data_IF_336986625028
#
_entry.id   IF_336986625028
#
_cell.length_a   1.000
_cell.length_b   1.000
_cell.length_c   1.000
_cell.angle_alpha   90.00
_cell.angle_beta   90.00
_cell.angle_gamma   90.00
#
_symmetry.space_group_name_H-M   'P 1'
#
loop_
_entity.id
_entity.type
_entity.pdbx_description
1 polymer ?
#
# COMPACT_ATOMS: atom_id res chain seq x y z
N UNK A 1 15.77 1.23 18.33
CA UNK A 1 14.46 1.71 18.52
C UNK A 1 13.44 1.68 17.47
N UNK A 2 12.58 0.80 17.45
CA UNK A 2 11.13 0.90 16.36
C UNK A 2 10.19 1.80 16.45
N UNK A 3 10.44 2.52 15.32
CA UNK A 3 9.61 4.08 15.01
C UNK A 3 7.88 3.14 14.51
N UNK A 4 6.88 4.03 14.95
CA UNK A 4 5.56 3.79 15.06
C UNK A 4 5.24 4.38 13.67
N UNK A 5 4.43 3.72 12.99
CA UNK A 5 4.07 4.72 11.91
C UNK A 5 2.50 4.53 12.63
N UNK A 6 1.38 5.99 12.68
CA UNK A 6 0.24 6.19 12.46
C UNK A 6 -0.68 6.26 11.51
N UNK A 7 -1.58 6.26 11.19
CA UNK A 7 -2.87 6.45 10.21
C UNK A 7 -3.94 6.36 10.67
N UNK A 8 -4.20 7.97 10.19
CA UNK A 8 -5.58 8.90 10.56
C UNK A 8 -6.31 9.24 9.42
N UNK A 9 -7.63 8.29 9.43
CA UNK A 9 -8.78 8.40 8.30
C UNK A 9 -9.75 9.10 9.07
N UNK A 10 -10.24 10.15 7.87
CA UNK A 10 -11.34 11.18 7.89
C UNK A 10 -12.01 11.03 7.08
N UNK A 11 -13.22 10.44 6.86
CA UNK A 11 -14.55 10.08 6.70
C UNK A 11 -15.08 8.98 5.69
N UNK A 12 -16.27 8.35 5.24
CA UNK A 12 -16.28 7.66 4.52
C UNK A 12 -16.27 7.16 3.13
N UNK A 13 -15.18 7.62 2.94
CA UNK A 13 -14.99 7.68 1.20
C UNK A 13 -13.29 6.59 1.25
N UNK A 14 -13.56 5.62 0.12
CA UNK A 14 -12.36 5.44 -0.13
C UNK A 14 -11.04 5.95 -0.54
N UNK A 15 -10.00 5.72 0.38
CA UNK A 15 -9.41 6.29 0.67
C UNK A 15 -8.86 6.92 -0.72
N UNK A 16 -8.22 8.25 -1.02
CA UNK A 16 -7.41 8.35 -2.03
C UNK A 16 -6.09 7.96 -1.29
N UNK A 17 -5.09 7.72 -2.51
CA UNK A 17 -3.63 7.23 -2.42
C UNK A 17 -3.10 8.66 -1.28
N UNK A 18 -2.21 7.59 -0.36
CA UNK A 18 -1.85 8.76 0.96
C UNK A 18 -0.40 8.39 1.08
N UNK A 19 0.17 9.12 1.87
CA UNK A 19 1.82 8.58 1.71
C UNK A 19 1.79 8.22 3.05
N UNK A 20 3.06 7.21 3.24
CA UNK A 20 3.92 6.66 4.57
C UNK A 20 5.33 7.50 4.52
N UNK A 21 5.76 7.93 5.73
CA UNK A 21 7.21 8.55 5.64
C UNK A 21 7.86 7.73 6.88
N UNK A 22 8.65 7.41 6.60
CA UNK A 22 9.47 6.93 7.82
C UNK A 22 10.10 7.90 9.22
N UNK A 23 9.91 7.63 10.58
CA UNK A 23 10.14 8.86 10.91
C UNK A 23 11.70 8.85 11.43
N UNK A 24 12.15 9.58 10.70
CA UNK A 24 13.98 9.94 11.18
C UNK A 24 14.55 9.22 9.29
N UNK A 25 15.85 8.71 9.75
CA UNK A 25 16.37 8.45 8.63
C UNK A 25 17.18 7.15 8.92
N UNK A 26 17.54 6.13 7.93
CA UNK A 26 17.87 4.58 8.47
C UNK A 26 19.19 4.61 7.31
N UNK A 27 20.19 4.20 7.91
CA UNK A 27 21.39 3.72 6.83
C UNK A 27 21.54 2.29 7.03
N UNK A 28 20.93 1.58 6.14
CA UNK A 28 20.80 -0.11 6.20
C UNK A 28 22.02 -0.31 6.01
N UNK A 29 22.93 -0.98 5.42
CA UNK A 29 24.17 -1.46 5.19
C UNK A 29 25.63 -0.91 5.77
N UNK A 30 26.66 -1.72 5.60
CA UNK A 30 28.04 -0.80 5.88
C UNK A 30 28.23 -0.96 4.12
N UNK A 31 28.14 0.36 3.67
CA UNK A 31 28.39 0.81 2.53
C UNK A 31 27.55 2.10 2.58
N UNK A 32 26.43 1.71 2.23
CA UNK A 32 25.71 3.25 2.48
C UNK A 32 26.29 4.34 2.45
N UNK A 33 26.47 5.64 1.46
CA UNK A 33 27.39 6.75 1.75
C UNK A 33 26.39 7.80 2.85
N UNK A 34 24.97 7.91 2.86
CA UNK A 34 24.18 8.12 3.95
C UNK A 34 22.83 7.44 4.35
N UNK A 35 22.24 8.17 5.89
CA UNK A 35 20.87 7.74 5.53
C UNK A 35 19.95 8.11 4.80
N UNK A 36 18.80 7.20 4.92
CA UNK A 36 17.34 7.27 4.26
C UNK A 36 16.50 7.70 4.37
N UNK A 37 15.51 8.65 4.09
CA UNK A 37 14.17 8.52 4.92
C UNK A 37 13.56 7.47 3.55
N UNK A 38 13.01 6.75 4.09
CA UNK A 38 12.06 5.88 3.37
C UNK A 38 10.45 5.89 3.15
N UNK A 39 10.20 6.29 2.21
CA UNK A 39 8.70 7.23 1.31
C UNK A 39 8.07 6.11 0.91
N UNK A 40 6.93 5.71 1.05
CA UNK A 40 5.89 4.71 0.32
C UNK A 40 4.64 5.28 0.88
N UNK A 41 3.03 4.45 -0.36
CA UNK A 41 1.96 5.00 -0.64
C UNK A 41 1.24 3.83 -0.65
N UNK A 42 0.04 4.13 0.57
CA UNK A 42 -0.36 3.22 1.10
C UNK A 42 -2.14 3.79 0.38
N UNK A 43 -3.00 2.91 -0.41
CA UNK A 43 -4.91 2.79 -0.09
C UNK A 43 -5.62 1.84 0.37
N UNK A 44 -6.34 2.75 1.08
CA UNK A 44 -7.29 1.75 1.68
C UNK A 44 -8.58 1.60 1.01
N UNK A 45 -9.00 0.02 0.68
CA UNK A 45 -10.03 0.23 0.03
C UNK A 45 -11.05 -0.67 1.10
N UNK A 46 -12.02 -0.21 1.89
CA UNK A 46 -12.79 -0.93 2.36
C UNK A 46 -14.00 -2.29 2.47
N UNK A 47 -13.99 -3.28 3.39
CA UNK A 47 -14.76 -4.02 2.61
C UNK A 47 -16.58 -3.54 2.89
N UNK A 48 -17.40 -3.63 1.24
CA UNK A 48 -18.27 -3.17 0.83
C UNK A 48 -19.44 -2.80 2.34
N UNK A 49 -19.64 -1.24 1.83
CA UNK A 49 -20.68 -1.06 3.13
C UNK A 49 -20.33 -0.76 4.12
N UNK A 50 -18.91 -0.94 4.44
CA UNK A 50 -17.78 -0.45 5.86
C UNK A 50 -17.11 1.01 5.32
N UNK A 51 -16.45 1.49 6.15
CA UNK A 51 -15.66 2.72 6.50
C UNK A 51 -14.61 2.81 7.83
N UNK A 52 -14.36 1.92 8.45
CA UNK A 52 -13.76 1.51 9.40
C UNK A 52 -13.04 0.29 9.39
N UNK A 53 -11.49 0.79 9.41
CA UNK A 53 -10.36 -0.22 9.13
C UNK A 53 -11.04 -1.71 10.33
N UNK A 54 -11.08 -2.35 9.47
CA UNK A 54 -11.14 -3.74 10.20
C UNK A 54 -10.99 -5.13 9.58
N UNK A 55 -10.35 -5.76 9.83
CA UNK A 55 -9.59 -6.86 9.63
C UNK A 55 -8.59 -7.12 8.62
N UNK A 56 -7.87 -5.92 8.26
CA UNK A 56 -6.85 -5.33 7.63
C UNK A 56 -6.43 -6.81 7.01
N UNK A 57 -6.43 -7.00 5.58
CA UNK A 57 -5.49 -7.32 4.54
C UNK A 57 -4.67 -6.64 4.27
N UNK A 58 -3.15 -7.39 4.48
CA UNK A 58 -2.31 -5.87 3.81
C UNK A 58 -1.31 -6.46 2.28
N UNK A 59 -1.68 -6.12 1.55
CA UNK A 59 -0.70 -5.85 -0.24
C UNK A 59 0.27 -5.55 -0.36
N UNK A 60 1.56 -5.80 0.11
CA UNK A 60 2.89 -4.87 -0.49
C UNK A 60 3.40 -5.19 -1.53
N UNK A 61 3.73 -4.46 -2.67
CA UNK A 61 4.58 -4.51 -3.77
C UNK A 61 5.72 -4.51 -3.43
N UNK A 62 6.57 -5.85 -4.46
CA UNK A 62 7.79 -5.72 -4.76
C UNK A 62 8.14 -4.71 -4.97
N UNK A 63 8.96 -4.40 -3.90
CA UNK A 63 10.36 -3.51 -4.42
C UNK A 63 11.04 -3.77 -5.82
N UNK A 64 10.58 -2.61 -6.37
CA UNK A 64 11.40 -2.85 -7.91
C UNK A 64 12.19 -1.79 -8.76
N UNK A 65 13.64 -1.09 -8.16
CA UNK A 65 14.03 0.01 -8.74
C UNK A 65 13.34 -0.02 -10.00
N UNK A 66 13.26 -0.29 -11.38
CA UNK A 66 12.67 -0.22 -12.25
C UNK A 66 11.07 0.19 -12.37
N UNK A 67 10.42 -0.49 -11.08
CA UNK A 67 9.12 -0.67 -11.11
C UNK A 67 8.40 1.10 -11.37
N UNK A 68 7.32 1.43 -12.05
CA UNK A 68 6.70 2.56 -12.14
C UNK A 68 4.89 2.19 -11.97
N UNK A 69 4.63 1.21 -11.57
CA UNK A 69 2.83 0.41 -11.04
C UNK A 69 2.67 1.09 -10.07
N UNK A 70 1.67 1.97 -10.08
CA UNK A 70 1.54 2.57 -9.24
C UNK A 70 -0.10 1.74 -8.31
N UNK A 71 -0.73 2.24 -7.21
CA UNK A 71 -1.44 1.50 -6.53
C UNK A 71 -2.81 1.08 -7.44
N UNK A 72 -3.27 2.01 -8.33
CA UNK A 72 -4.32 1.65 -8.61
C UNK A 72 -3.96 0.73 -9.81
N UNK A 73 -2.94 0.54 -10.50
CA UNK A 73 -2.47 -0.69 -11.39
C UNK A 73 -2.10 -1.94 -10.92
N UNK A 74 -1.82 -1.95 -9.96
CA UNK A 74 -1.47 -2.74 -9.09
C UNK A 74 -2.83 -3.32 -8.36
N UNK A 75 -3.58 -2.54 -7.91
CA UNK A 75 -5.22 -3.29 -7.51
C UNK A 75 -5.97 -3.99 -8.97
N UNK A 76 -5.50 -3.15 -10.10
CA UNK A 76 -6.63 -3.38 -11.09
C UNK A 76 -6.05 -4.62 -12.30
N UNK A 77 -4.68 -4.45 -12.18
CA UNK A 77 -4.15 -5.18 -12.99
C UNK A 77 -3.39 -6.62 -12.34
N UNK A 78 -2.69 -6.33 -11.40
CA UNK A 78 -1.43 -7.41 -11.00
C UNK A 78 -3.16 -8.39 -10.27
N UNK A 79 -4.00 -7.70 -9.49
CA UNK A 79 -4.76 -8.32 -8.59
C UNK A 79 -5.39 -9.63 -8.98
N UNK A 80 -5.59 -8.73 -10.83
CA UNK A 80 -6.80 -10.24 -11.51
C UNK A 80 -6.14 -11.32 -11.43
N UNK A 81 -7.03 -12.59 -11.84
CA UNK A 81 -6.88 -13.58 -11.67
C UNK A 81 -8.13 -14.37 -12.33
N UNK A 82 -7.40 -15.17 -13.41
CA UNK A 82 -8.31 -15.85 -14.61
C UNK A 82 -7.74 -14.78 -15.99
N UNK A 83 -8.93 -15.17 -16.42
CA UNK A 83 -8.93 -13.97 -17.79
C UNK A 83 -9.48 -12.54 -17.02
N UNK A 84 -9.31 -11.79 -17.80
CA UNK A 84 -9.32 -10.14 -17.34
C UNK A 84 -11.13 -10.24 -17.29
N UNK A 85 -11.90 -11.19 -16.58
CA UNK A 85 -13.81 -11.27 -16.44
C UNK A 85 -14.11 -12.14 -15.43
N UNK A 86 -12.91 -12.94 -14.61
CA UNK A 86 -13.03 -14.21 -14.07
C UNK A 86 -13.00 -13.40 -12.57
N UNK A 87 -12.03 -12.62 -11.65
CA UNK A 87 -12.17 -11.69 -10.61
C UNK A 87 -10.51 -10.83 -10.44
N UNK A 88 -11.27 -10.59 -9.17
CA UNK A 88 -9.74 -9.64 -8.61
C UNK A 88 -9.97 -9.84 -7.34
N UNK A 89 -8.76 -10.37 -6.80
CA UNK A 89 -8.65 -10.75 -5.44
C UNK A 89 -9.39 -9.69 -3.78
N UNK A 90 -8.62 -8.62 -4.11
CA UNK A 90 -9.08 -7.31 -3.76
C UNK A 90 -10.92 -7.16 -3.55
N UNK A 91 -11.58 -7.52 -4.50
CA UNK A 91 -12.93 -7.17 -4.42
C UNK A 91 -13.32 -8.37 -4.05
N UNK A 92 -13.04 -9.86 -4.33
CA UNK A 92 -13.52 -10.84 -3.30
C UNK A 92 -13.28 -10.75 -1.75
N UNK A 93 -12.23 -10.55 -1.41
CA UNK A 93 -11.78 -9.94 -0.37
C UNK A 93 -12.97 -8.64 0.47
N UNK A 94 -13.24 -7.69 -0.39
CA UNK A 94 -14.22 -6.61 0.35
C UNK A 94 -15.48 -7.42 0.02
N UNK A 95 -16.29 -7.84 -0.67
CA UNK A 95 -17.38 -8.49 -0.81
C UNK A 95 -17.76 -9.82 -0.38
N UNK A 96 -16.71 -10.92 0.21
CA UNK A 96 -16.63 -11.82 1.02
C UNK A 96 -17.31 -12.21 2.03
N UNK A 97 -17.90 -13.35 2.65
CA UNK A 97 -17.67 -13.50 4.12
C UNK A 97 -17.10 -14.11 4.61
N UNK A 98 -16.14 -13.62 5.55
CA UNK A 98 -16.20 -11.92 6.63
C UNK A 98 -15.95 -11.11 5.55
N UNK A 99 -16.22 -9.77 5.27
CA UNK A 99 -15.46 -8.64 4.57
C UNK A 99 -14.67 -8.30 5.36
N UNK A 100 -13.09 -8.18 4.19
CA UNK A 100 -11.84 -7.94 4.75
C UNK A 100 -12.16 -6.23 4.25
N UNK A 101 -10.86 -5.77 4.60
CA UNK A 101 -10.67 -4.41 4.22
C UNK A 101 -9.07 -4.48 3.45
N UNK A 102 -8.97 -3.88 2.14
CA UNK A 102 -7.41 -4.18 1.36
C UNK A 102 -6.49 -3.25 2.13
N UNK A 103 -5.67 -2.98 2.01
CA UNK A 103 -4.52 -1.94 2.30
C UNK A 103 -3.31 -2.49 0.97
N UNK A 104 -3.72 -1.56 0.48
CA UNK A 104 -2.20 -1.89 -0.69
C UNK A 104 -1.00 -0.36 0.17
N UNK A 105 -0.22 -1.15 -0.19
CA UNK A 105 1.00 -0.49 -0.21
C UNK A 105 2.22 -0.68 -0.94
N UNK A 106 2.62 0.74 -1.78
CA UNK A 106 3.23 0.80 -2.31
C UNK A 106 4.73 1.20 -2.26
N UNK A 107 5.43 1.24 -3.03
CA UNK A 107 6.87 2.20 -2.89
C UNK A 107 7.61 2.41 -4.20
N UNK A 108 7.23 3.63 -4.30
CA UNK A 108 7.62 4.07 -5.29
C UNK A 108 8.82 4.37 -5.50
N UNK A 109 10.04 4.52 -6.89
CA UNK A 109 11.31 5.29 -6.94
C UNK A 109 10.78 6.15 -6.78
N UNK A 110 11.76 7.16 -5.46
CA UNK A 110 12.05 8.21 -4.88
C UNK A 110 13.44 8.89 -5.07
N UNK A 111 13.48 9.68 -6.72
CA UNK A 111 14.82 10.34 -6.97
C UNK A 111 14.95 10.45 -5.53
N UNK A 112 16.16 10.79 -4.53
CA UNK A 112 16.78 11.43 -3.39
C UNK A 112 17.70 12.50 -4.28
N UNK A 113 17.46 13.62 -4.16
CA UNK A 113 18.30 15.11 -4.58
C UNK A 113 19.51 14.46 -4.01
N UNK A 114 20.81 14.96 -4.31
CA UNK A 114 21.95 14.48 -4.16
C UNK A 114 22.54 15.75 -3.52
#
# INVERSE_FOLDING_TARGET
>A
MMANARITISGCQMLTKNTIEQNGSWQGYEGERMAYTGMGEYQIFYGNGRCTLEKPVIIVDAYDPLDQRDINELYTKELVYGSTSLGNVGDDLRTGTPKFDVVVLNFPVYLVDN
#
